data_IF_287582791431
#
_entry.id   IF_287582791431
#
_cell.length_a   1.000
_cell.length_b   1.000
_cell.length_c   1.000
_cell.angle_alpha   90.00
_cell.angle_beta   90.00
_cell.angle_gamma   90.00
#
_symmetry.space_group_name_H-M   'P 1'
#
loop_
_entity.id
_entity.type
_entity.pdbx_description
1 polymer ?
#
# COMPACT_ATOMS: atom_id res chain seq x y z
N UNK A 1 -2.32 4.55 -19.45
CA UNK A 1 -1.30 4.94 -18.05
C UNK A 1 -1.61 6.34 -17.86
N UNK A 2 -2.67 7.32 -17.09
CA UNK A 2 -2.54 8.97 -17.10
C UNK A 2 -2.08 9.17 -16.40
N UNK A 3 -0.89 10.27 -16.47
CA UNK A 3 0.03 11.15 -15.91
C UNK A 3 -0.74 11.05 -14.09
N UNK A 4 -1.98 11.48 -13.74
CA UNK A 4 -2.40 10.77 -12.39
C UNK A 4 -1.96 10.08 -11.58
N UNK A 5 -1.66 8.97 -12.14
CA UNK A 5 -1.43 7.63 -11.59
C UNK A 5 0.32 7.57 -11.37
N UNK A 6 0.89 8.62 -11.35
CA UNK A 6 2.59 8.87 -11.45
C UNK A 6 2.31 9.68 -10.21
N UNK A 7 1.37 10.46 -9.63
CA UNK A 7 1.65 11.34 -8.83
C UNK A 7 1.09 10.83 -7.41
N UNK A 8 0.30 9.72 -6.87
CA UNK A 8 0.29 8.89 -6.10
C UNK A 8 1.84 8.31 -4.85
N UNK A 9 2.53 8.97 -4.61
CA UNK A 9 3.93 8.33 -4.21
C UNK A 9 3.66 7.88 -2.93
N UNK A 10 2.59 7.72 -2.13
CA UNK A 10 2.50 7.46 -0.92
C UNK A 10 1.11 6.40 -0.48
N UNK A 11 2.16 4.70 -0.53
CA UNK A 11 1.18 4.18 -0.45
C UNK A 11 1.35 3.64 1.34
N UNK A 12 0.03 2.89 1.41
CA UNK A 12 -0.19 2.22 2.86
C UNK A 12 0.15 0.61 2.27
N UNK A 13 1.09 -0.37 3.05
CA UNK A 13 1.17 -1.67 3.12
C UNK A 13 0.67 -2.41 4.78
N UNK A 14 0.32 -3.07 4.40
CA UNK A 14 -0.17 -4.48 5.33
C UNK A 14 0.82 -5.44 5.48
N UNK A 15 1.48 -5.67 6.86
CA UNK A 15 2.30 -6.36 6.72
C UNK A 15 1.49 -7.59 7.10
N UNK A 16 1.68 -9.07 6.62
CA UNK A 16 1.16 -10.40 6.50
C UNK A 16 1.95 -11.15 7.78
N UNK A 17 1.66 -12.36 8.15
CA UNK A 17 2.51 -13.14 8.39
C UNK A 17 3.10 -14.06 6.92
N UNK A 18 4.81 -14.26 7.24
CA UNK A 18 5.43 -15.14 6.36
C UNK A 18 6.16 -14.31 5.69
N UNK A 19 6.11 -12.69 5.90
CA UNK A 19 6.79 -11.55 5.88
C UNK A 19 6.11 -11.41 4.11
N UNK A 20 5.05 -11.47 4.05
CA UNK A 20 4.43 -10.71 3.01
C UNK A 20 3.48 -9.32 3.17
N UNK A 21 3.67 -8.69 1.94
CA UNK A 21 3.53 -7.37 1.93
C UNK A 21 2.50 -7.32 1.04
N UNK A 22 1.14 -6.56 1.51
CA UNK A 22 -0.07 -6.25 0.67
C UNK A 22 -0.38 -4.75 0.89
N UNK A 23 -0.07 -3.83 -0.41
CA UNK A 23 -0.09 -2.72 -0.92
C UNK A 23 -2.11 -2.64 -0.54
N UNK A 24 -2.21 -2.27 0.51
CA UNK A 24 -3.82 -1.72 0.61
C UNK A 24 -4.25 -0.33 0.18
N UNK A 25 -3.51 0.58 -0.37
CA UNK A 25 -4.26 1.92 -0.62
C UNK A 25 -2.72 2.81 -1.02
N UNK A 26 -3.27 3.36 -1.99
CA UNK A 26 -1.81 4.63 -2.46
C UNK A 26 -2.53 5.90 -2.14
N UNK A 27 -1.81 6.96 -1.99
CA UNK A 27 -2.49 8.13 -1.75
C UNK A 27 -1.60 9.63 -2.76
N UNK A 28 -2.03 10.67 -2.97
CA UNK A 28 -1.21 11.18 -2.92
C UNK A 28 -0.33 12.84 -2.24
N UNK A 29 -1.22 12.40 -1.00
CA UNK A 29 -0.69 13.11 0.41
C UNK A 29 -0.30 12.37 1.45
N UNK A 30 0.72 12.96 2.05
CA UNK A 30 1.04 11.90 3.19
C UNK A 30 0.13 11.94 3.93
N UNK A 31 -0.73 13.26 4.24
CA UNK A 31 -1.57 13.38 5.53
C UNK A 31 -2.87 12.37 5.72
N UNK A 32 -3.48 12.17 3.79
CA UNK A 32 -4.59 11.46 3.69
C UNK A 32 -4.28 10.17 3.71
N UNK A 33 -2.92 9.89 3.75
CA UNK A 33 -2.30 8.32 3.86
C UNK A 33 -2.43 8.04 6.05
N UNK A 34 -1.69 9.06 6.24
CA UNK A 34 -1.73 8.73 7.33
C UNK A 34 -3.02 8.77 8.23
N UNK A 35 -4.07 9.75 8.17
CA UNK A 35 -5.19 9.60 8.39
C UNK A 35 -6.00 8.05 7.96
N UNK A 36 -6.35 8.01 6.81
CA UNK A 36 -6.13 6.04 6.82
C UNK A 36 -5.73 5.33 7.70
N UNK A 37 -4.34 5.42 8.00
CA UNK A 37 -4.18 4.53 8.58
C UNK A 37 -4.21 4.50 9.79
N UNK A 38 -4.67 5.58 10.48
CA UNK A 38 -4.69 5.67 11.76
C UNK A 38 -6.30 4.48 12.41
N UNK A 39 -7.38 4.98 11.19
CA UNK A 39 -8.85 4.36 11.09
C UNK A 39 -8.16 2.65 11.11
N UNK A 40 -7.21 2.53 10.10
CA UNK A 40 -6.94 0.80 10.08
C UNK A 40 -6.59 0.35 10.84
N UNK A 41 -5.55 1.05 12.01
CA UNK A 41 -4.90 0.62 12.99
C UNK A 41 -6.04 0.64 14.17
N UNK A 42 -7.27 1.10 13.96
CA UNK A 42 -8.12 0.77 15.28
C UNK A 42 -9.06 0.11 14.92
N UNK A 43 -9.35 -0.30 13.46
CA UNK A 43 -10.54 -1.37 13.38
C UNK A 43 -9.67 -2.65 13.40
N UNK A 44 -8.34 -2.66 13.20
CA UNK A 44 -8.04 -3.90 12.78
C UNK A 44 -6.58 -3.88 13.58
N UNK A 45 -6.37 -3.80 14.96
CA UNK A 45 -4.96 -3.53 15.87
C UNK A 45 -4.12 -4.78 15.52
N UNK A 46 -4.42 -6.04 14.84
CA UNK A 46 -3.64 -6.82 15.04
C UNK A 46 -2.91 -6.75 13.70
N UNK A 47 -2.97 -5.66 12.71
CA UNK A 47 -2.59 -5.53 11.87
C UNK A 47 -1.48 -4.92 12.05
N UNK A 48 -0.17 -4.90 11.50
CA UNK A 48 0.99 -3.86 11.07
C UNK A 48 0.38 -3.15 10.10
N UNK A 49 0.04 -2.09 9.92
CA UNK A 49 0.16 -1.08 8.83
C UNK A 49 1.47 -0.16 8.82
N UNK A 50 2.13 0.04 7.77
CA UNK A 50 2.92 0.71 7.34
C UNK A 50 2.84 1.78 6.20
N UNK A 51 3.39 2.70 6.00
CA UNK A 51 3.47 3.82 5.26
C UNK A 51 4.73 3.94 4.35
N UNK A 52 4.61 3.92 2.80
CA UNK A 52 5.89 4.02 2.01
C UNK A 52 5.85 5.00 1.06
N UNK A 53 7.05 5.54 0.94
CA UNK A 53 7.01 6.40 -0.12
C UNK A 53 7.84 5.67 -1.32
N UNK A 54 6.67 5.41 -2.12
CA UNK A 54 7.39 4.94 -3.65
C UNK A 54 6.79 5.69 -4.57
N UNK A 55 7.76 6.49 -5.07
CA UNK A 55 7.80 7.20 -6.90
C UNK A 55 7.63 6.56 -7.76
N UNK A 56 8.06 5.04 -7.27
CA UNK A 56 8.41 3.99 -8.67
C UNK A 56 7.13 2.92 -8.86
N UNK A 57 5.97 3.94 -9.50
CA UNK A 57 4.95 2.94 -10.00
C UNK A 57 5.58 2.33 -11.78
N UNK A 58 6.10 1.53 -11.36
CA UNK A 58 6.70 0.60 -12.63
C UNK A 58 6.63 -0.59 -12.26
N UNK A 59 4.92 -1.67 -12.33
CA UNK A 59 5.30 -3.43 -12.37
C UNK A 59 5.15 -3.56 -10.78
N UNK A 60 3.89 -3.76 -10.07
CA UNK A 60 3.82 -4.94 -9.18
C UNK A 60 2.72 -5.51 -9.96
N UNK A 61 3.01 -6.45 -11.45
CA UNK A 61 2.28 -7.08 -11.66
C UNK A 61 2.25 -8.07 -11.12
N UNK A 62 0.77 -8.22 -10.41
CA UNK A 62 0.32 -9.54 -9.45
C UNK A 62 0.76 -10.79 -10.22
N UNK A 63 2.06 -11.41 -9.03
CA UNK A 63 2.56 -12.51 -9.66
C UNK A 63 1.61 -13.61 -8.77
N UNK A 64 0.29 -13.66 -9.45
CA UNK A 64 -0.34 -14.99 -9.75
C UNK A 64 0.01 -15.59 -11.27
N UNK A 65 0.92 -16.22 -10.83
CA UNK A 65 1.53 -17.51 -11.34
C UNK A 65 1.95 -18.70 -10.45
N UNK A 66 0.70 -19.28 -9.64
CA UNK A 66 0.59 -19.92 -8.93
C UNK A 66 0.52 -21.11 -9.66
N UNK A 67 1.56 -22.10 -9.88
CA UNK A 67 1.39 -23.35 -10.42
C UNK A 67 0.75 -24.01 -11.70
N UNK A 68 0.75 -24.44 -12.80
CA UNK A 68 0.86 -25.99 -13.23
C UNK A 68 2.24 -26.45 -14.38
#
# INVERSE_FOLDING_TARGET
>A
MSYLERLSPWCIIKLLPKMQRLTVARFRRRGDAEAHMQVLRRLIPDATFTIIYDPALEQQEPNTKRNS
#
